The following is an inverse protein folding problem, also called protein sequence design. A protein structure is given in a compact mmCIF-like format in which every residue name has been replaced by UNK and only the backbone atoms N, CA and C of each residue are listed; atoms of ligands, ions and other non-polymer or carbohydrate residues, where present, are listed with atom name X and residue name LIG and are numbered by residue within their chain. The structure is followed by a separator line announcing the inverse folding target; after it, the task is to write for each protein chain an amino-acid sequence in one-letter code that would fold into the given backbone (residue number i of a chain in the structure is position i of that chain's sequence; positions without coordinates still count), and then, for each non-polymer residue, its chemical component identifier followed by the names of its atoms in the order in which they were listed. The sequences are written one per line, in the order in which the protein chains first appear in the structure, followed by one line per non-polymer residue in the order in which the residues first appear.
data_IF_389175321831
#
_entry.id   IF_389175321831
#
_cell.length_a   1.000
_cell.length_b   1.000
_cell.length_c   1.000
_cell.angle_alpha   90.00
_cell.angle_beta   90.00
_cell.angle_gamma   90.00
#
_symmetry.space_group_name_H-M   'P 1'
#
loop_
_entity.id
_entity.type
_entity.pdbx_description
1 polymer ?
#
# COMPACT_ATOMS: atom_id res chain seq x y z
N UNK A 1 -24.82 12.47 -12.54
CA UNK A 1 -22.67 12.07 -11.44
C UNK A 1 -21.97 12.56 -12.60
N UNK A 2 -20.74 13.41 -11.98
CA UNK A 2 -20.05 14.19 -12.38
C UNK A 2 -19.28 13.28 -12.77
N UNK A 3 -18.77 13.11 -13.96
CA UNK A 3 -17.22 12.75 -14.96
C UNK A 3 -16.06 13.13 -14.37
N UNK A 4 -15.78 11.87 -13.77
CA UNK A 4 -14.30 12.07 -13.45
C UNK A 4 -13.45 12.40 -14.62
N UNK A 5 -13.17 13.83 -14.93
CA UNK A 5 -12.23 13.56 -16.52
C UNK A 5 -10.32 13.07 -16.73
N UNK A 6 -10.44 12.20 -15.37
CA UNK A 6 -9.23 11.46 -15.24
C UNK A 6 -9.36 10.41 -14.38
N UNK A 7 -8.88 9.23 -14.66
CA UNK A 7 -8.70 8.19 -13.94
C UNK A 7 -7.89 7.78 -12.49
N UNK A 8 -8.38 7.93 -11.65
CA UNK A 8 -7.92 8.46 -10.30
C UNK A 8 -6.88 7.18 -10.17
N UNK A 9 -5.95 8.05 -9.59
CA UNK A 9 -4.90 6.52 -9.23
C UNK A 9 -5.16 5.89 -7.82
N UNK A 10 -4.58 5.23 -7.63
CA UNK A 10 -4.68 4.28 -5.95
C UNK A 10 -5.14 4.66 -5.35
N UNK A 11 -3.88 6.06 -4.87
CA UNK A 11 -4.04 6.57 -3.69
C UNK A 11 -5.37 7.48 -3.46
N UNK A 12 -5.49 8.35 -4.89
CA UNK A 12 -6.25 9.39 -4.69
C UNK A 12 -7.98 8.50 -4.64
N UNK A 13 -8.23 7.49 -5.38
CA UNK A 13 -9.78 6.66 -5.34
C UNK A 13 -9.33 6.33 -3.83
N UNK A 14 -8.38 6.09 -2.88
CA UNK A 14 -8.69 6.09 -1.38
C UNK A 14 -9.09 6.78 -0.57
N UNK A 15 -8.79 7.80 -0.94
CA UNK A 15 -8.36 8.86 -0.27
C UNK A 15 -10.05 9.89 -0.72
N UNK A 16 -10.69 9.55 -2.02
CA UNK A 16 -12.07 9.77 -1.92
C UNK A 16 -12.80 8.67 -1.64
N UNK A 17 -12.60 7.76 -0.78
CA UNK A 17 -13.17 6.76 -0.21
C UNK A 17 -13.04 6.50 1.32
N UNK A 18 -12.34 6.87 1.72
CA UNK A 18 -12.02 7.20 3.30
C UNK A 18 -12.32 8.08 3.96
N UNK A 19 -14.07 7.48 4.37
CA UNK A 19 -14.35 8.94 5.83
C UNK A 19 -14.35 8.33 7.28
N UNK A 20 -13.77 9.05 8.09
CA UNK A 20 -14.41 8.95 9.69
C UNK A 20 -13.70 7.94 10.35
N UNK A 21 -12.36 7.04 9.74
CA UNK A 21 -11.74 6.35 11.23
C UNK A 21 -10.56 6.73 10.93
N UNK A 22 -9.75 7.68 11.41
CA UNK A 22 -8.10 8.03 11.62
C UNK A 22 -6.94 6.90 11.71
N UNK A 23 -7.22 5.90 12.81
CA UNK A 23 -6.34 4.82 12.73
C UNK A 23 -6.71 3.95 11.49
N UNK A 24 -7.99 3.65 10.97
CA UNK A 24 -7.79 2.90 9.83
C UNK A 24 -7.76 3.18 8.39
N UNK A 25 -8.01 4.29 8.81
CA UNK A 25 -7.19 5.22 7.24
C UNK A 25 -6.07 5.48 7.05
N UNK A 26 -5.50 6.33 8.31
CA UNK A 26 -3.74 6.04 8.47
C UNK A 26 -3.10 4.71 7.84
N UNK A 27 -3.61 3.13 8.63
CA UNK A 27 -3.13 2.46 8.17
C UNK A 27 -3.11 1.77 6.78
N UNK A 28 -4.63 1.89 6.15
CA UNK A 28 -4.39 1.91 4.52
C UNK A 28 -4.04 2.52 4.07
N UNK A 29 -3.88 3.75 4.68
CA UNK A 29 -3.06 4.35 3.91
C UNK A 29 -1.40 4.28 3.47
N UNK A 30 -1.21 3.80 4.85
CA UNK A 30 0.19 3.08 4.73
C UNK A 30 0.66 1.50 3.83
N UNK A 31 -0.75 0.90 3.80
CA UNK A 31 -0.53 -0.31 3.14
C UNK A 31 -0.72 0.20 1.85
N UNK A 32 -1.17 1.61 1.07
CA UNK A 32 -1.38 2.21 -0.10
C UNK A 32 -0.13 2.15 -0.66
N UNK A 33 0.38 3.31 -0.02
CA UNK A 33 2.15 3.83 -0.01
C UNK A 33 3.06 2.97 -0.11
N UNK A 34 2.84 2.03 0.66
CA UNK A 34 4.04 0.83 0.56
C UNK A 34 3.93 -0.05 -0.59
N UNK A 35 2.66 -0.06 -1.16
CA UNK A 35 2.24 -1.18 -2.32
C UNK A 35 2.83 -0.33 -3.91
N UNK A 36 2.37 1.10 -3.51
CA UNK A 36 2.98 2.04 -4.78
C UNK A 36 4.37 2.71 -5.07
N UNK A 37 4.94 2.11 -3.92
CA UNK A 37 6.26 1.87 -3.82
C UNK A 37 7.11 0.83 -4.26
N UNK A 38 6.39 -0.48 -3.73
CA UNK A 38 7.01 -1.65 -4.02
C UNK A 38 6.56 -1.88 -5.73
N UNK A 39 5.79 -1.67 -5.96
CA UNK A 39 5.13 -1.91 -7.18
C UNK A 39 6.03 -1.35 -8.37
N UNK A 40 5.98 0.53 -8.03
CA UNK A 40 7.14 1.04 -8.84
C UNK A 40 8.23 0.64 -8.62
N UNK A 41 9.10 0.07 -7.84
CA UNK A 41 10.35 -0.53 -7.54
C UNK A 41 10.03 -1.92 -8.24
N UNK A 42 9.80 -2.57 -8.26
CA UNK A 42 9.66 -3.98 -9.24
C UNK A 42 10.17 -3.71 -9.94
N UNK A 43 9.21 -3.10 -11.04
CA UNK A 43 8.97 -2.13 -12.44
C UNK A 43 10.30 -1.83 -13.27
N UNK A 44 10.68 -0.71 -12.28
CA UNK A 44 11.79 -0.55 -12.23
C UNK A 44 13.24 -1.54 -12.13
N UNK A 45 12.96 -2.71 -11.24
CA UNK A 45 14.19 -3.57 -10.79
C UNK A 45 13.79 -4.35 -12.51
N UNK A 46 12.72 -5.01 -13.14
CA UNK A 46 12.53 -5.43 -14.09
C UNK A 46 12.89 -4.79 -15.08
N UNK A 47 13.10 -3.71 -15.70
CA UNK A 47 13.12 -3.15 -16.11
C UNK A 47 14.61 -2.79 -16.57
N UNK A 48 15.74 -2.00 -15.54
CA UNK A 48 16.72 -1.96 -15.28
C UNK A 48 17.57 -2.87 -14.44
N UNK A 49 17.47 -3.74 -13.93
CA UNK A 49 18.00 -4.52 -13.02
C UNK A 49 17.99 -6.03 -13.51
N UNK A 50 17.10 -6.15 -14.51
CA UNK A 50 17.21 -7.77 -15.47
C UNK A 50 16.81 -8.75 -13.70
N UNK A 51 16.18 -7.78 -12.69
CA UNK A 51 15.50 -8.97 -11.81
C UNK A 51 14.34 -8.63 -11.80
N UNK A 52 13.03 -9.98 -11.55
CA UNK A 52 11.85 -10.33 -11.41
C UNK A 52 11.54 -11.10 -10.27
N UNK A 53 10.72 -10.25 -9.34
CA UNK A 53 9.72 -11.25 -8.29
C UNK A 53 8.19 -11.17 -9.31
N UNK A 54 8.13 -12.91 -8.45
CA UNK A 54 6.45 -12.45 -8.76
C UNK A 54 5.19 -11.74 -8.02
N UNK A 55 4.45 -12.12 -8.15
CA UNK A 55 3.31 -11.23 -7.58
C UNK A 55 3.12 -11.47 -5.99
N UNK A 56 3.01 -12.71 -5.44
CA UNK A 56 3.22 -13.57 -4.84
C UNK A 56 4.60 -12.80 -3.77
N UNK A 57 5.78 -13.08 -4.11
CA UNK A 57 7.07 -12.60 -3.68
C UNK A 57 6.49 -11.07 -3.26
N UNK A 58 6.44 -10.51 -4.46
CA UNK A 58 6.22 -9.05 -4.00
C UNK A 58 5.07 -8.80 -3.13
N UNK A 59 3.56 -9.11 -2.93
CA UNK A 59 2.81 -8.93 -1.90
C UNK A 59 3.36 -9.23 -0.62
N UNK A 60 4.54 -10.57 -0.70
CA UNK A 60 5.12 -10.41 0.55
C UNK A 60 5.91 -9.63 1.36
N UNK A 61 6.74 -9.11 0.32
CA UNK A 61 7.61 -7.75 0.70
C UNK A 61 7.06 -6.79 0.63
N UNK A 62 5.96 -6.38 0.24
CA UNK A 62 4.96 -5.63 0.97
C UNK A 62 4.53 -5.54 2.13
N UNK A 63 3.88 -6.83 2.67
CA UNK A 63 3.34 -7.20 3.88
C UNK A 63 4.56 -7.00 5.11
N UNK A 64 5.80 -7.67 4.61
CA UNK A 64 6.82 -7.30 5.58
C UNK A 64 6.93 -6.11 5.53
N UNK A 65 7.23 -5.23 4.79
CA UNK A 65 7.42 -3.94 5.21
C UNK A 65 6.33 -2.75 6.10
N UNK A 66 4.75 -3.34 5.56
CA UNK A 66 4.54 -3.12 6.66
C UNK A 66 3.87 -2.71 7.46
N UNK A 67 4.10 -4.15 7.81
CA UNK A 67 4.50 -4.83 9.54
C UNK A 67 5.66 -4.43 9.91
N UNK A 68 6.94 -4.25 9.73
CA UNK A 68 8.12 -4.04 10.18
C UNK A 68 7.63 -2.43 10.68
N UNK A 69 6.53 -1.77 10.03
CA UNK A 69 6.14 -0.15 10.43
C UNK A 69 5.29 -0.21 11.26
N UNK A 70 4.31 -1.18 11.02
CA UNK A 70 3.22 -1.53 12.45
C UNK A 70 3.65 -1.36 13.79
N UNK A 71 4.75 -2.81 13.29
CA UNK A 71 5.27 -3.31 15.05
C UNK A 71 5.73 -1.71 15.20
N UNK A 72 5.89 -0.71 15.31
CA UNK A 72 6.61 0.87 16.24
C UNK A 72 5.54 1.34 16.06
N UNK A 73 4.61 1.19 16.25
CA UNK A 73 2.97 1.79 16.77
C UNK A 73 2.51 1.39 17.65
N UNK A 74 1.91 2.22 18.58
CA UNK A 74 1.19 1.66 20.01
C UNK A 74 -0.18 0.83 20.12
N UNK A 75 -1.10 1.26 19.12
CA UNK A 75 -1.92 -0.15 19.07
C UNK A 75 -1.59 -1.32 17.76
N UNK A 76 -0.31 -1.71 17.39
CA UNK A 76 -0.27 -2.69 17.09
C UNK A 76 -0.72 -3.75 16.84
N UNK A 77 -1.15 -4.53 17.65
CA UNK A 77 -1.77 -5.65 18.09
C UNK A 77 -3.74 -5.89 17.21
N UNK A 78 -3.65 -4.54 17.55
CA UNK A 78 -5.31 -4.40 16.59
C UNK A 78 -4.85 -4.31 15.31
N UNK A 79 -4.14 -3.90 14.69
CA UNK A 79 -4.01 -3.54 13.06
C UNK A 79 -3.19 -4.80 12.63
N UNK A 80 -2.67 -5.72 13.25
CA UNK A 80 -1.99 -6.41 12.78
C UNK A 80 -3.34 -7.81 12.51
N UNK A 81 -4.13 -8.00 12.80
CA UNK A 81 -5.15 -8.88 12.17
C UNK A 81 -5.83 -8.28 10.88
N UNK A 82 -5.62 -7.35 10.42
CA UNK A 82 -6.10 -7.20 9.22
C UNK A 82 -5.00 -6.80 8.14
N UNK A 83 -3.82 -8.17 8.43
CA UNK A 83 -2.89 -8.55 7.57
C UNK A 83 -2.50 -9.66 7.11
#
# INVERSE_FOLDING_TARGET
MKSQLLRPNILQAFEYKCKDNRWTTTFFHLIICCSVYHIWRERNDRKFGNTFSSSTTLSLKIKSAVFAKVLKWKHCCSLLNLL
#
